data_IF_597536105794
#
_entry.id   IF_597536105794
#
_cell.length_a   1.000
_cell.length_b   1.000
_cell.length_c   1.000
_cell.angle_alpha   90.00
_cell.angle_beta   90.00
_cell.angle_gamma   90.00
#
_symmetry.space_group_name_H-M   'P 1'
#
loop_
_entity.id
_entity.type
_entity.pdbx_description
1 polymer ?
#
# COMPACT_ATOMS: atom_id res chain seq x y z
N UNK A 1 11.74 -15.87 -11.12
CA UNK A 1 11.63 -16.36 -10.26
C UNK A 1 9.80 -16.30 -10.22
N UNK A 2 8.95 -17.06 -11.02
CA UNK A 2 7.38 -16.83 -11.76
C UNK A 2 6.84 -16.99 -10.12
N UNK A 3 6.49 -15.63 -9.56
CA UNK A 3 5.13 -16.12 -8.69
C UNK A 3 4.06 -16.46 -8.62
N UNK A 4 3.59 -17.64 -7.83
CA UNK A 4 1.88 -18.46 -7.98
C UNK A 4 1.20 -17.55 -8.07
N UNK A 5 0.69 -16.76 -8.99
CA UNK A 5 -0.42 -16.07 -9.30
C UNK A 5 -1.74 -17.21 -9.28
N UNK A 6 -2.49 -16.47 -7.47
CA UNK A 6 -3.52 -17.26 -7.43
C UNK A 6 -4.64 -16.47 -8.54
N UNK A 7 -4.29 -16.79 -9.14
CA UNK A 7 -5.23 -16.82 -10.50
C UNK A 7 -6.84 -16.45 -10.52
N UNK A 8 -7.62 -16.18 -9.61
CA UNK A 8 -8.72 -15.82 -9.34
C UNK A 8 -8.72 -14.83 -8.77
N UNK A 9 -9.89 -13.75 -9.14
CA UNK A 9 -10.03 -12.78 -8.24
C UNK A 9 -10.63 -12.75 -7.03
N UNK A 10 -10.25 -11.94 -6.19
CA UNK A 10 -11.33 -12.19 -4.55
C UNK A 10 -12.84 -11.61 -4.96
N UNK A 11 -13.72 -12.72 -4.65
CA UNK A 11 -14.98 -12.33 -4.53
C UNK A 11 -15.81 -12.23 -3.09
N UNK A 12 -16.67 -11.83 -2.44
CA UNK A 12 -17.37 -12.26 -1.61
C UNK A 12 -17.46 -13.65 -1.10
N UNK A 13 -17.82 -14.59 -1.92
CA UNK A 13 -17.57 -16.02 -1.70
C UNK A 13 -16.18 -16.79 -0.66
N UNK A 14 -15.05 -16.05 -1.90
CA UNK A 14 -13.90 -16.52 -1.71
C UNK A 14 -13.59 -15.84 -0.75
N UNK A 15 -13.77 -14.78 -0.21
CA UNK A 15 -13.62 -14.08 1.01
C UNK A 15 -13.90 -15.00 2.29
N UNK A 16 -15.09 -15.32 2.19
CA UNK A 16 -15.31 -15.72 3.51
C UNK A 16 -14.68 -17.37 3.18
N UNK A 17 -14.58 -18.15 2.16
CA UNK A 17 -14.11 -19.34 2.71
C UNK A 17 -12.49 -18.99 2.67
N UNK A 18 -11.88 -17.96 2.44
CA UNK A 18 -10.55 -17.91 2.89
C UNK A 18 -10.19 -16.98 4.30
N UNK A 19 -11.16 -16.91 4.82
CA UNK A 19 -11.06 -16.16 5.81
C UNK A 19 -11.28 -18.03 7.22
N UNK A 20 -12.15 -18.44 6.27
CA UNK A 20 -12.48 -20.18 7.03
C UNK A 20 -10.93 -20.91 7.15
N UNK A 21 -10.28 -21.09 6.06
CA UNK A 21 -9.22 -21.51 5.21
C UNK A 21 -7.90 -21.17 5.86
N UNK A 22 -7.75 -19.82 6.40
CA UNK A 22 -6.92 -19.33 7.47
C UNK A 22 -6.20 -19.62 7.87
N UNK A 23 -6.54 -20.58 9.25
CA UNK A 23 -6.47 -21.11 10.14
C UNK A 23 -5.19 -22.31 10.13
N UNK A 24 -5.08 -23.22 9.16
CA UNK A 24 -4.72 -24.05 9.53
C UNK A 24 -2.94 -23.97 8.55
N UNK A 25 -2.70 -22.75 7.96
CA UNK A 25 -1.58 -23.01 6.99
C UNK A 25 -0.38 -22.26 7.69
N UNK A 26 1.31 -22.55 7.63
CA UNK A 26 2.02 -21.83 7.85
C UNK A 26 3.07 -22.09 6.70
N UNK A 27 3.18 -21.24 5.97
CA UNK A 27 3.08 -20.16 5.67
C UNK A 27 1.81 -19.43 5.11
N UNK A 28 1.33 -18.51 5.12
CA UNK A 28 -0.40 -18.48 5.31
C UNK A 28 -0.71 -18.63 3.35
N UNK A 29 -1.29 -18.73 2.95
CA UNK A 29 -2.10 -18.87 1.67
C UNK A 29 -2.36 -17.53 1.12
N UNK A 30 -1.42 -17.46 -0.22
CA UNK A 30 -0.70 -16.15 -1.07
C UNK A 30 -2.88 -15.35 -1.13
N UNK A 31 -3.70 -16.38 -1.19
CA UNK A 31 -5.20 -15.66 -1.31
C UNK A 31 -5.36 -14.81 0.12
N UNK A 32 -5.09 -15.17 1.32
CA UNK A 32 -5.33 -14.43 2.65
C UNK A 32 -4.37 -13.26 2.63
N UNK A 33 -2.74 -13.56 1.90
CA UNK A 33 -2.26 -12.46 1.87
C UNK A 33 -2.43 -10.98 1.21
N UNK A 34 -3.33 -11.82 -0.19
CA UNK A 34 -3.59 -10.87 -0.92
C UNK A 34 -5.27 -10.09 -0.53
N UNK A 35 -5.86 -10.79 0.48
CA UNK A 35 -6.83 -10.10 0.83
C UNK A 35 -6.72 -9.35 2.08
N UNK A 36 -5.41 -9.62 2.92
CA UNK A 36 -4.87 -8.44 3.64
C UNK A 36 -4.25 -6.84 3.43
N UNK A 37 -3.54 -7.37 2.20
CA UNK A 37 -3.38 -6.39 1.33
C UNK A 37 -4.87 -5.40 0.72
N UNK A 38 -5.18 -5.98 -0.07
CA UNK A 38 -6.62 -4.72 0.04
C UNK A 38 -7.87 -4.81 1.14
N UNK A 39 -7.85 -5.54 2.23
CA UNK A 39 -8.10 -4.86 3.16
C UNK A 39 -7.68 -3.73 3.90
N UNK A 40 -6.09 -3.41 3.86
CA UNK A 40 -5.34 -2.40 4.49
C UNK A 40 -5.63 -1.52 3.97
N UNK A 41 -5.82 -1.19 2.12
CA UNK A 41 -6.43 -0.35 1.47
C UNK A 41 -7.53 -0.08 1.41
N UNK A 42 -8.58 -0.54 1.66
CA UNK A 42 -9.61 -0.53 1.80
C UNK A 42 -10.19 0.37 3.22
N UNK A 43 -9.08 -0.13 4.52
CA UNK A 43 -9.32 0.34 5.74
C UNK A 43 -8.98 1.91 5.67
N UNK A 44 -7.59 2.15 4.74
CA UNK A 44 -7.73 3.43 4.56
C UNK A 44 -8.04 4.28 3.62
N UNK A 45 -9.44 3.98 3.46
CA UNK A 45 -10.26 4.99 2.53
C UNK A 45 -10.40 4.57 1.09
N UNK A 46 -9.51 3.14 0.43
CA UNK A 46 -9.73 2.69 -0.91
C UNK A 46 -8.41 3.25 -1.77
N UNK A 47 -8.65 2.93 -2.96
CA UNK A 47 -7.59 2.82 -4.26
C UNK A 47 -7.79 3.87 -4.25
N UNK A 48 -8.47 5.04 -4.41
CA UNK A 48 -8.75 6.33 -5.52
C UNK A 48 -8.18 7.48 -4.33
N UNK A 49 -8.23 7.48 -2.84
CA UNK A 49 -8.24 7.85 -1.63
C UNK A 49 -6.63 7.47 -1.39
N UNK A 50 -6.55 7.09 -1.45
CA UNK A 50 -4.24 6.72 -1.35
C UNK A 50 -3.97 7.14 -2.50
N UNK A 51 -4.51 6.83 -3.85
CA UNK A 51 -3.47 7.43 -5.50
C UNK A 51 -3.53 9.22 -4.58
N UNK A 52 -4.85 9.48 -4.30
CA UNK A 52 -4.99 11.27 -4.07
C UNK A 52 -3.95 11.95 -2.94
N UNK A 53 -3.85 10.77 -1.71
CA UNK A 53 -2.65 10.86 -0.67
C UNK A 53 -1.33 10.76 -1.18
N UNK A 54 -1.22 9.75 -1.64
CA UNK A 54 0.69 9.40 -2.47
C UNK A 54 0.54 10.94 -3.64
N UNK A 55 -0.32 11.24 -4.49
CA UNK A 55 0.02 12.33 -5.37
C UNK A 55 0.54 13.56 -4.41
N UNK A 56 -0.20 13.60 -3.56
CA UNK A 56 -0.27 15.14 -2.57
C UNK A 56 1.41 14.83 -1.66
N UNK A 57 1.18 13.75 -1.40
CA UNK A 57 2.59 13.92 -0.48
C UNK A 57 3.84 13.62 -1.25
N UNK A 58 3.90 13.40 -2.63
CA UNK A 58 5.08 13.80 -2.88
C UNK A 58 5.16 14.87 -3.64
N UNK A 59 4.16 15.50 -3.94
CA UNK A 59 3.97 17.01 -4.15
C UNK A 59 4.42 18.19 -3.06
N UNK A 60 4.16 17.79 -1.87
CA UNK A 60 4.82 18.34 -0.66
C UNK A 60 6.12 18.18 0.15
N UNK A 61 6.61 16.35 -0.27
CA UNK A 61 7.82 16.37 0.05
C UNK A 61 8.87 17.09 -0.69
N UNK A 62 8.43 16.40 -2.13
CA UNK A 62 9.66 17.69 -3.54
C UNK A 62 9.59 19.21 -3.57
N UNK A 63 8.37 19.57 -3.07
CA UNK A 63 8.28 21.42 -2.81
C UNK A 63 9.31 21.27 -1.71
N UNK A 64 9.05 20.92 -0.35
CA UNK A 64 10.26 21.10 0.66
C UNK A 64 11.41 20.70 0.07
N UNK A 65 11.60 19.67 0.11
CA UNK A 65 13.24 19.44 -0.62
C UNK A 65 13.75 20.17 -1.67
N UNK A 66 12.87 20.61 -2.51
CA UNK A 66 13.79 22.03 -3.27
C UNK A 66 13.45 23.02 -2.75
N UNK A 67 12.77 23.61 -1.77
CA UNK A 67 13.03 24.68 -1.02
C UNK A 67 14.54 24.95 -0.38
N UNK A 68 14.95 23.32 0.19
CA UNK A 68 15.82 23.45 1.49
C UNK A 68 17.03 23.78 0.12
N UNK A 69 17.20 22.52 -1.09
CA UNK A 69 18.43 22.85 -1.90
C UNK A 69 18.36 24.42 -2.38
N UNK A 70 17.57 25.12 -2.62
CA UNK A 70 17.53 26.80 -2.94
C UNK A 70 18.15 27.29 -1.86
N UNK A 71 17.64 27.06 -0.72
CA UNK A 71 18.66 27.78 0.61
C UNK A 71 19.75 27.54 0.90
N UNK A 72 20.20 25.94 0.25
CA UNK A 72 21.49 25.53 0.51
C UNK A 72 22.56 26.28 -0.56
N UNK A 73 21.77 26.63 -1.91
CA UNK A 73 22.56 26.62 -2.73
C UNK A 73 23.18 28.28 -2.99
N UNK A 74 22.38 28.90 -2.01
CA UNK A 74 22.90 30.53 -1.82
C UNK A 74 23.80 30.50 -0.78
N UNK A 75 24.80 29.47 -0.10
CA UNK A 75 25.72 29.10 1.04
C UNK A 75 26.93 28.47 0.65
N UNK A 76 28.09 28.83 0.84
CA UNK A 76 29.09 27.93 0.74
C UNK A 76 29.37 26.81 0.89
N UNK A 77 30.24 25.87 0.38
CA UNK A 77 30.65 24.21 1.16
C UNK A 77 29.45 23.32 1.65
N UNK A 78 27.73 23.73 0.67
CA UNK A 78 27.06 23.13 1.06
C UNK A 78 26.71 21.93 -0.24
N UNK A 79 27.18 22.01 -1.11
CA UNK A 79 27.64 21.46 -2.26
C UNK A 79 26.83 19.35 -2.34
N UNK A 80 28.02 19.11 -1.13
CA UNK A 80 27.09 17.99 -1.14
C UNK A 80 26.29 17.25 -0.10
N UNK A 81 25.83 18.12 0.65
CA UNK A 81 24.02 18.64 1.03
C UNK A 81 22.89 18.31 0.20
N UNK A 82 23.45 19.14 -1.10
CA UNK A 82 23.24 19.42 -2.19
C UNK A 82 22.52 18.24 -3.20
N UNK A 83 23.72 17.53 -3.52
CA UNK A 83 23.59 16.33 -4.05
C UNK A 83 22.80 15.50 -3.23
N UNK A 84 23.17 15.20 -1.78
CA UNK A 84 21.89 14.32 -0.97
C UNK A 84 20.63 14.21 -0.71
N UNK A 85 20.27 15.75 -0.86
CA UNK A 85 18.75 15.63 -1.36
C UNK A 85 18.18 15.81 -2.40
N UNK A 86 19.15 16.42 -3.35
CA UNK A 86 18.92 15.78 -4.93
C UNK A 86 18.97 14.12 -5.06
N UNK A 87 19.21 13.36 -4.52
CA UNK A 87 19.31 12.08 -4.16
C UNK A 87 18.27 10.99 -3.58
N UNK A 88 17.25 12.34 -2.58
CA UNK A 88 16.60 11.59 -1.74
C UNK A 88 15.02 12.37 -2.94
N UNK A 89 15.08 13.04 -3.62
CA UNK A 89 14.04 13.64 -4.38
C UNK A 89 14.20 12.69 -4.92
N UNK A 90 15.28 11.53 -5.89
CA UNK A 90 15.04 10.51 -6.26
C UNK A 90 14.12 9.19 -6.35
N UNK A 91 14.59 8.99 -4.63
CA UNK A 91 14.23 8.23 -4.10
C UNK A 91 12.87 7.86 -3.85
N UNK A 92 12.49 9.76 -3.22
CA UNK A 92 10.69 9.62 -2.93
C UNK A 92 9.86 9.08 -4.39
N UNK A 93 10.59 9.56 -5.15
CA UNK A 93 9.84 9.51 -6.51
C UNK A 93 9.43 8.39 -6.87
N UNK A 94 10.99 7.48 -6.89
CA UNK A 94 10.67 6.31 -7.43
C UNK A 94 9.44 4.66 -6.22
N UNK A 95 9.64 4.92 -4.89
CA UNK A 95 9.05 4.75 -3.88
C UNK A 95 7.56 5.05 -3.94
N UNK A 96 7.45 6.32 -4.54
CA UNK A 96 5.76 7.17 -4.55
C UNK A 96 5.23 6.17 -5.94
N UNK A 97 6.22 5.92 -7.05
CA UNK A 97 5.47 5.27 -8.47
C UNK A 97 5.94 3.94 -8.32
N UNK A 98 6.09 3.33 -7.51
CA UNK A 98 6.26 1.85 -6.67
C UNK A 98 4.95 1.52 -6.11
N UNK A 99 4.39 2.67 -5.13
CA UNK A 99 3.01 2.86 -4.58
C UNK A 99 2.12 3.01 -5.39
N UNK A 100 1.96 3.45 -6.67
CA UNK A 100 0.61 3.86 -7.52
C UNK A 100 0.85 2.79 -8.28
N UNK A 101 1.67 2.06 -8.90
CA UNK A 101 2.11 1.00 -9.95
C UNK A 101 1.30 -0.43 -8.71
N UNK A 102 1.82 -0.77 -7.64
CA UNK A 102 0.93 -1.49 -6.64
C UNK A 102 -0.23 -1.21 -6.25
N UNK A 103 -0.84 0.27 -6.34
CA UNK A 103 -2.65 -0.15 -5.99
C UNK A 103 -3.29 0.20 -7.77
N UNK A 104 -2.59 0.49 -8.59
CA UNK A 104 -3.28 0.22 -10.03
C UNK A 104 -3.08 -1.59 -10.42
N UNK A 105 -2.57 -2.45 -9.83
CA UNK A 105 -2.65 -3.62 -9.68
C UNK A 105 -3.43 -4.41 -9.01
N UNK A 106 -4.45 -3.70 -8.08
CA UNK A 106 -5.59 -3.84 -7.93
C UNK A 106 -7.03 -3.93 -8.31
N UNK A 107 -7.18 -5.27 -8.55
CA UNK A 107 -8.88 -4.85 -9.72
C UNK A 107 -10.04 -3.78 -8.77
N UNK A 108 -10.54 -2.93 -9.32
CA UNK A 108 -11.87 -2.45 -8.98
C UNK A 108 -13.22 -3.22 -7.95
N UNK A 109 -12.94 -4.42 -8.96
CA UNK A 109 -13.65 -6.03 -8.47
C UNK A 109 -13.35 -6.32 -6.86
N UNK A 110 -12.29 -6.11 -6.98
CA UNK A 110 -12.03 -6.81 -5.27
C UNK A 110 -11.33 -6.23 -4.67
N UNK A 111 -11.41 -4.66 -4.68
CA UNK A 111 -11.49 -3.93 -4.04
C UNK A 111 -12.64 -3.50 -3.03
N UNK A 112 -14.35 -3.26 -4.50
CA UNK A 112 -15.37 -3.62 -3.97
C UNK A 112 -16.13 -4.74 -3.00
N UNK A 113 -15.59 -6.22 -3.60
CA UNK A 113 -15.71 -7.33 -2.60
C UNK A 113 -15.35 -7.23 -1.45
N UNK A 114 -13.90 -6.55 -1.11
CA UNK A 114 -13.20 -6.84 0.31
C UNK A 114 -14.04 -5.92 0.93
N UNK A 115 -14.70 -4.39 0.45
CA UNK A 115 -15.57 -3.24 0.85
C UNK A 115 -16.56 -3.95 1.27
N UNK A 116 -17.74 -4.75 0.92
CA UNK A 116 -18.82 -5.41 0.74
C UNK A 116 -18.68 -5.98 1.94
N UNK A 117 -17.37 -7.21 2.16
CA UNK A 117 -17.15 -8.00 2.99
C UNK A 117 -16.52 -7.45 4.38
N UNK A 118 -16.51 -6.23 4.42
CA UNK A 118 -15.27 -5.29 5.87
C UNK A 118 -15.99 -5.46 6.86
N UNK A 119 -17.04 -6.01 7.06
CA UNK A 119 -17.59 -6.56 8.30
C UNK A 119 -17.32 -7.95 8.79
N UNK A 120 -17.57 -8.77 8.02
CA UNK A 120 -17.31 -10.04 8.06
C UNK A 120 -15.62 -10.38 8.46
N UNK A 121 -15.15 -9.31 8.09
CA UNK A 121 -13.11 -9.35 7.67
C UNK A 121 -12.46 -9.16 9.18
N UNK A 122 -13.61 -7.87 9.76
CA UNK A 122 -13.24 -7.29 11.15
C UNK A 122 -13.52 -8.14 12.07
N UNK A 123 -14.92 -8.51 11.93
CA UNK A 123 -15.38 -9.43 13.11
C UNK A 123 -14.09 -10.86 13.04
N UNK A 124 -13.62 -11.82 11.82
CA UNK A 124 -12.54 -12.53 12.21
C UNK A 124 -11.46 -12.62 12.98
N UNK A 125 -11.07 -10.81 12.52
CA UNK A 125 -10.11 -10.40 13.37
C UNK A 125 -10.40 -10.15 14.65
N UNK A 126 -11.21 -9.59 15.63
CA UNK A 126 -11.77 -9.20 16.47
C UNK A 126 -12.09 -11.05 17.29
N UNK A 127 -12.42 -11.75 16.78
CA UNK A 127 -12.85 -13.15 17.46
C UNK A 127 -10.96 -13.52 17.63
N UNK A 128 -10.18 -13.21 16.77
CA UNK A 128 -8.76 -13.80 16.83
C UNK A 128 -7.98 -13.03 18.12
N UNK A 129 -8.17 -11.65 18.03
CA UNK A 129 -7.65 -10.65 19.21
C UNK A 129 -8.53 -10.84 20.80
N UNK A 130 -9.54 -11.60 20.75
CA UNK A 130 -9.80 -12.09 21.77
C UNK A 130 -9.86 -13.55 22.50
N UNK A 131 -9.51 -14.34 21.78
CA UNK A 131 -8.40 -15.71 22.30
C UNK A 131 -6.95 -15.56 22.90
N UNK A 132 -6.47 -15.02 23.03
CA UNK A 132 -5.20 -14.04 23.90
C UNK A 132 -5.69 -13.54 25.24
#
# INVERSE_FOLDING_TARGET
MELPTSDAALTPERIDAVLKTAQVSDPPPAEYCRLLEIYCVVKAGGIAVQQAVVARLEAQEQASLAQEIQTLSSQPDTESQIESLKQEIQELQQAMADRRAYLATIPPAEEAAVRDCLAAIEAHFQEKGSAE
#
